data_IF_385352085360
#
_entry.id   IF_385352085360
#
_cell.length_a   1.000
_cell.length_b   1.000
_cell.length_c   1.000
_cell.angle_alpha   90.00
_cell.angle_beta   90.00
_cell.angle_gamma   90.00
#
_symmetry.space_group_name_H-M   'P 1'
#
loop_
_entity.id
_entity.type
_entity.pdbx_description
1 polymer ?
#
# COMPACT_ATOMS: atom_id res chain seq x y z
N UNK A 1 3.89 -3.85 20.65
CA UNK A 1 3.77 -3.00 19.62
C UNK A 1 4.94 -2.75 18.71
N UNK A 2 5.84 -3.29 17.33
CA UNK A 2 7.03 -3.01 16.62
C UNK A 2 6.13 -1.91 15.60
N UNK A 3 7.02 -0.78 15.17
CA UNK A 3 6.70 -0.34 14.32
C UNK A 3 8.21 -0.30 13.82
N UNK A 4 8.33 -0.01 12.26
CA UNK A 4 9.28 -0.24 11.19
C UNK A 4 9.08 1.09 10.67
N UNK A 5 10.29 1.51 10.03
CA UNK A 5 10.25 2.99 9.28
C UNK A 5 11.01 2.16 7.70
N UNK A 6 10.38 2.36 6.72
CA UNK A 6 10.52 1.50 5.44
C UNK A 6 10.73 3.14 4.03
N UNK A 7 11.74 2.90 2.86
CA UNK A 7 11.47 3.70 2.41
C UNK A 7 11.19 2.86 0.67
N UNK A 8 9.88 3.53 -0.02
CA UNK A 8 9.96 2.60 -1.49
C UNK A 8 9.90 3.33 -2.21
N UNK A 9 10.94 3.99 -3.07
CA UNK A 9 11.12 4.55 -4.24
C UNK A 9 11.00 6.01 -4.12
N UNK A 10 11.65 6.51 -3.00
CA UNK A 10 11.09 7.95 -2.26
C UNK A 10 10.50 8.25 -1.64
N UNK A 11 9.24 7.30 -1.15
CA UNK A 11 8.15 7.42 -0.21
C UNK A 11 8.81 7.14 0.73
N UNK A 12 8.33 7.56 2.39
CA UNK A 12 8.67 6.94 3.76
C UNK A 12 7.22 6.62 3.73
N UNK A 13 7.15 5.46 4.83
CA UNK A 13 6.24 4.49 5.51
C UNK A 13 6.67 4.25 6.96
N UNK A 14 5.73 4.73 7.35
CA UNK A 14 5.65 3.62 9.24
C UNK A 14 4.65 2.47 8.85
N UNK A 15 5.15 1.27 9.33
CA UNK A 15 4.91 -0.06 8.71
C UNK A 15 4.85 -1.17 9.94
N UNK A 16 3.63 -1.57 10.21
CA UNK A 16 3.73 -2.40 11.61
C UNK A 16 2.40 -3.99 11.15
N UNK A 17 2.60 -4.78 11.83
CA UNK A 17 1.39 -5.66 12.09
C UNK A 17 0.02 -5.65 12.89
N UNK A 18 -0.70 -5.28 12.10
CA UNK A 18 -2.19 -5.05 12.83
C UNK A 18 -3.04 -6.08 12.44
N UNK A 19 -2.40 -7.26 12.35
CA UNK A 19 -3.73 -8.73 12.53
C UNK A 19 -3.94 -8.80 13.57
N UNK A 20 -5.55 -8.97 13.96
CA UNK A 20 -5.86 -8.88 15.23
C UNK A 20 -5.97 -7.92 16.45
N UNK A 21 -5.64 -6.62 15.88
CA UNK A 21 -5.55 -5.39 16.49
C UNK A 21 -6.68 -4.71 15.99
N UNK A 22 -7.27 -3.96 17.24
CA UNK A 22 -8.40 -2.94 16.82
C UNK A 22 -8.28 -1.35 17.46
N UNK A 23 -7.81 -1.13 16.31
CA UNK A 23 -7.34 0.27 16.98
C UNK A 23 -7.97 1.60 15.97
N UNK A 24 -7.31 3.00 16.13
CA UNK A 24 -7.75 4.25 15.51
C UNK A 24 -6.41 4.44 14.64
N UNK A 25 -6.35 3.29 13.64
CA UNK A 25 -5.37 3.46 12.47
C UNK A 25 -5.26 5.20 11.91
N UNK A 26 -6.47 6.00 11.79
CA UNK A 26 -6.22 7.22 11.63
C UNK A 26 -5.38 8.38 12.69
N UNK A 27 -5.23 8.16 13.20
CA UNK A 27 -5.12 9.12 14.60
C UNK A 27 -3.72 8.08 14.71
N UNK A 28 -3.68 6.45 14.26
CA UNK A 28 -2.17 6.31 14.92
C UNK A 28 -1.21 7.01 13.48
N UNK A 29 -1.52 6.93 12.70
CA UNK A 29 -0.93 7.62 11.51
C UNK A 29 -0.61 8.72 11.58
N UNK A 30 -1.17 9.53 12.03
CA UNK A 30 -0.66 10.72 12.18
C UNK A 30 0.39 11.14 13.20
N UNK A 31 -0.01 9.99 15.10
CA UNK A 31 0.95 10.12 15.18
C UNK A 31 2.62 9.28 14.95
N UNK A 32 2.47 8.43 14.52
CA UNK A 32 3.60 7.72 14.00
C UNK A 32 4.10 8.04 12.89
N UNK A 33 3.49 8.87 11.90
CA UNK A 33 4.24 9.56 10.75
C UNK A 33 5.11 10.71 11.56
N UNK A 34 4.60 11.97 12.50
CA UNK A 34 5.14 12.93 12.87
C UNK A 34 6.40 12.28 13.77
N UNK A 35 6.79 11.00 13.83
CA UNK A 35 7.77 10.68 14.44
C UNK A 35 8.96 10.91 13.60
N UNK A 36 8.65 10.55 12.07
CA UNK A 36 9.83 10.13 11.11
C UNK A 36 9.42 11.38 10.22
N UNK A 37 8.63 12.20 9.81
CA UNK A 37 8.24 12.88 8.97
C UNK A 37 8.17 11.84 7.90
N UNK A 38 7.13 10.89 8.13
CA UNK A 38 7.05 9.81 7.16
C UNK A 38 5.49 10.26 5.96
N UNK A 39 5.84 9.83 4.77
CA UNK A 39 4.78 10.37 4.20
C UNK A 39 3.17 9.59 4.35
N UNK A 40 3.39 7.86 4.88
CA UNK A 40 2.50 7.57 4.95
C UNK A 40 2.46 6.10 6.05
N UNK A 41 1.62 5.76 6.48
CA UNK A 41 1.44 4.14 7.67
C UNK A 41 0.73 3.06 6.92
N UNK A 42 1.38 2.24 7.33
CA UNK A 42 0.73 0.87 6.31
C UNK A 42 1.00 -0.14 7.36
N UNK A 43 0.15 -1.10 7.33
CA UNK A 43 -0.34 -1.95 8.23
C UNK A 43 -0.73 -3.39 7.33
N UNK A 44 0.16 -4.28 7.78
CA UNK A 44 -0.56 -5.90 7.58
C UNK A 44 -1.74 -6.03 8.49
N UNK A 45 -3.42 -6.06 7.69
CA UNK A 45 -4.29 -6.35 8.78
C UNK A 45 -4.73 -7.83 7.86
N UNK A 46 -5.86 -8.66 9.00
CA UNK A 46 -6.37 -9.71 8.55
C UNK A 46 -7.06 -9.67 7.40
N UNK A 47 -7.38 -10.93 6.69
CA UNK A 47 -8.19 -10.69 5.74
C UNK A 47 -8.69 -12.25 4.93
N UNK A 48 -9.76 -12.46 5.05
CA UNK A 48 -10.74 -13.53 4.83
C UNK A 48 -10.60 -14.08 3.24
N UNK A 49 -10.13 -13.43 2.56
CA UNK A 49 -10.00 -13.80 1.03
C UNK A 49 -9.15 -13.48 0.02
N UNK A 50 -7.77 -13.44 0.92
CA UNK A 50 -6.31 -13.12 0.46
C UNK A 50 -5.27 -13.39 1.59
N UNK A 51 -3.93 -13.24 1.41
CA UNK A 51 -3.26 -13.32 2.56
C UNK A 51 -3.12 -12.44 3.31
N UNK A 52 -3.26 -10.92 2.79
CA UNK A 52 -3.44 -10.49 3.86
C UNK A 52 -4.44 -9.02 3.35
N UNK A 53 -4.55 -8.31 4.68
CA UNK A 53 -5.01 -6.77 4.27
C UNK A 53 -3.93 -5.90 4.33
N UNK A 54 -3.80 -4.64 3.28
CA UNK A 54 -3.26 -3.58 2.91
C UNK A 54 -3.96 -2.05 3.88
N UNK A 55 -3.56 -1.70 5.31
CA UNK A 55 -4.28 -0.68 5.76
C UNK A 55 -3.51 0.37 5.32
N UNK A 56 -3.64 1.50 4.86
CA UNK A 56 -3.38 2.59 4.06
C UNK A 56 -3.91 3.87 4.58
N UNK A 57 -2.80 4.28 5.47
CA UNK A 57 -3.60 5.77 5.65
C UNK A 57 -2.00 6.90 5.56
N UNK A 58 -2.46 8.09 4.71
CA UNK A 58 -1.94 8.94 4.69
C UNK A 58 -1.34 9.86 5.61
N UNK A 59 0.01 10.78 6.12
CA UNK A 59 0.26 11.01 7.29
C UNK A 59 -0.40 12.35 7.57
N UNK A 60 -1.36 12.91 7.22
CA UNK A 60 -2.54 13.59 7.91
C UNK A 60 -3.82 12.62 8.33
N UNK A 61 -3.93 11.82 8.17
CA UNK A 61 -4.98 10.58 9.01
C UNK A 61 -5.77 10.37 7.70
N UNK A 62 -5.99 11.02 6.25
CA UNK A 62 -6.99 10.54 6.21
C UNK A 62 -6.69 9.04 4.85
N UNK A 63 -7.41 8.29 4.76
CA UNK A 63 -7.55 7.32 4.36
C UNK A 63 -7.05 6.67 2.93
N UNK A 64 -6.13 6.02 2.56
CA UNK A 64 -5.54 6.06 1.05
C UNK A 64 -5.95 4.96 0.93
N UNK A 65 -6.67 4.51 -0.49
CA UNK A 65 -6.96 3.84 -1.12
C UNK A 65 -5.84 2.49 -2.09
N UNK A 66 -4.76 3.30 -2.64
CA UNK A 66 -3.90 2.17 -3.05
C UNK A 66 -2.44 3.70 -3.33
N UNK A 67 -1.03 2.51 -3.13
CA UNK A 67 0.13 3.15 -3.48
C UNK A 67 1.05 2.44 -3.65
N UNK A 68 1.60 2.12 -4.96
CA UNK A 68 2.05 1.46 -5.37
C UNK A 68 3.58 1.15 -4.85
N UNK A 69 4.43 2.47 -4.31
CA UNK A 69 5.62 2.20 -3.57
C UNK A 69 5.14 1.74 -2.31
N UNK A 70 4.35 2.26 -1.47
CA UNK A 70 3.39 1.17 -0.18
C UNK A 70 2.86 -0.14 -0.31
N UNK A 71 2.72 -0.50 -1.69
CA UNK A 71 2.19 -1.74 -1.96
C UNK A 71 3.61 -2.55 -1.94
N UNK A 72 4.41 -2.26 -2.79
CA UNK A 72 6.03 -2.80 -2.68
C UNK A 72 6.57 -2.64 -0.97
N UNK A 73 6.56 -1.43 -0.27
CA UNK A 73 7.02 -1.94 0.91
C UNK A 73 6.14 -3.17 1.88
N UNK A 74 5.08 -3.12 1.30
CA UNK A 74 4.19 -3.65 2.57
C UNK A 74 4.40 -5.19 2.26
N UNK A 75 4.79 -5.64 0.87
CA UNK A 75 4.74 -6.89 0.10
C UNK A 75 6.47 -7.43 0.62
N UNK A 76 7.30 -6.21 0.87
CA UNK A 76 8.80 -7.00 1.57
C UNK A 76 8.78 -6.88 3.49
N UNK A 77 7.59 -6.26 3.44
CA UNK A 77 7.20 -5.82 5.37
C UNK A 77 6.71 -7.85 5.87
N UNK A 78 5.58 -7.91 5.00
CA UNK A 78 5.09 -9.00 4.77
C UNK A 78 6.02 -10.37 4.72
N UNK A 79 6.66 -10.36 3.63
CA UNK A 79 8.07 -11.61 3.69
C UNK A 79 9.00 -12.01 4.41
N UNK A 80 9.56 -10.99 4.65
CA UNK A 80 10.46 -10.56 5.79
C UNK A 80 9.74 -11.13 7.07
N UNK A 81 8.71 -10.63 7.37
CA UNK A 81 8.28 -11.41 8.85
C UNK A 81 7.37 -13.11 8.79
N UNK A 82 7.87 -13.22 7.41
CA UNK A 82 7.28 -14.99 7.05
C UNK A 82 6.29 -15.22 6.84
N UNK A 83 5.41 -14.12 6.59
CA UNK A 83 3.70 -14.23 6.58
C UNK A 83 3.12 -14.63 5.16
N UNK A 84 4.03 -14.68 4.02
CA UNK A 84 3.80 -14.87 2.85
C UNK A 84 5.20 -15.30 2.42
N UNK A 85 4.82 -16.12 1.13
CA UNK A 85 6.06 -16.76 0.28
C UNK A 85 6.53 -15.66 -0.50
N UNK A 86 7.27 -15.87 -2.06
CA UNK A 86 7.44 -14.96 -3.15
C UNK A 86 6.46 -14.79 -3.90
N UNK A 87 5.45 -15.30 -3.90
CA UNK A 87 3.97 -14.64 -4.16
C UNK A 87 2.90 -14.79 -3.45
N UNK A 88 2.41 -13.46 -3.63
CA UNK A 88 1.34 -12.96 -2.41
C UNK A 88 0.23 -11.90 -3.04
N UNK A 89 -1.12 -12.22 -2.64
CA UNK A 89 -1.80 -11.52 -2.78
C UNK A 89 -2.54 -10.80 -1.99
N UNK A 90 -2.91 -9.70 -2.05
CA UNK A 90 -3.59 -8.61 -0.92
C UNK A 90 -4.54 -7.80 -0.92
N UNK A 91 -5.32 -7.48 0.01
CA UNK A 91 -6.86 -6.78 -0.40
C UNK A 91 -6.56 -5.41 -0.15
N UNK A 92 -6.87 -4.58 -0.93
CA UNK A 92 -7.14 -3.42 -0.79
C UNK A 92 -8.32 -2.82 -1.07
N UNK A 93 -8.46 -1.13 -0.53
CA UNK A 93 -9.79 -0.25 -0.69
C UNK A 93 -10.15 -0.48 -2.75
N UNK A 94 -8.69 -0.70 -2.86
CA UNK A 94 -8.74 -0.55 -5.18
C UNK A 94 -9.16 -1.97 -5.43
N UNK A 95 -9.40 -2.88 -4.68
CA UNK A 95 -9.20 -4.68 -5.09
C UNK A 95 -8.22 -5.02 -4.36
N UNK A 96 -8.45 -6.75 -5.07
CA UNK A 96 -7.24 -7.57 -4.79
C UNK A 96 -5.95 -7.40 -5.55
N UNK A 97 -4.66 -7.00 -5.01
CA UNK A 97 -3.20 -6.64 -5.83
C UNK A 97 -2.53 -7.94 -5.67
N UNK A 98 -1.80 -8.52 -6.90
CA UNK A 98 -0.40 -9.48 -6.77
C UNK A 98 0.78 -8.79 -6.16
N UNK A 99 1.72 -9.10 -5.84
CA UNK A 99 2.70 -8.83 -5.62
C UNK A 99 3.74 -10.08 -5.34
N UNK A 100 4.93 -10.21 -6.14
CA UNK A 100 6.10 -10.87 -6.12
C UNK A 100 7.33 -10.35 -5.59
N UNK A 101 8.12 -10.96 -5.00
CA UNK A 101 9.42 -10.76 -4.65
C UNK A 101 10.67 -11.31 -5.65
N UNK A 102 11.20 -10.55 -6.68
CA UNK A 102 12.21 -10.82 -7.05
C UNK A 102 13.55 -11.23 -6.91
N UNK A 103 13.76 -10.16 -5.70
CA UNK A 103 15.26 -10.44 -5.15
C UNK A 103 15.05 -10.16 -3.73
N UNK A 104 16.39 -9.63 -3.02
CA UNK A 104 16.16 -9.53 -1.43
C UNK A 104 15.65 -7.65 -1.61
N UNK A 105 16.02 -7.22 -2.72
CA UNK A 105 15.64 -5.62 -2.01
C UNK A 105 14.35 -5.27 -3.54
N UNK A 106 13.84 -6.20 -4.52
CA UNK A 106 13.28 -6.02 -5.66
C UNK A 106 11.83 -7.06 -5.48
N UNK A 107 10.71 -5.92 -5.44
CA UNK A 107 9.55 -6.09 -5.11
C UNK A 107 8.49 -5.96 -7.21
N UNK A 108 7.77 -6.49 -6.84
CA UNK A 108 6.84 -6.29 -8.38
C UNK A 108 5.51 -6.44 -7.63
N UNK A 109 5.17 -5.37 -7.86
CA UNK A 109 3.24 -5.14 -8.21
C UNK A 109 2.24 -5.09 -9.20
N UNK A 110 1.89 -6.24 -9.39
CA UNK A 110 0.51 -5.44 -10.76
C UNK A 110 -0.36 -4.38 -10.06
N UNK A 111 -0.52 -3.32 -11.06
CA UNK A 111 -1.13 -2.93 -10.57
C UNK A 111 -2.85 -2.85 -11.26
N UNK A 112 -3.93 -2.29 -10.46
CA UNK A 112 -5.43 -2.37 -10.98
C UNK A 112 -5.42 -2.24 -12.49
N UNK A 113 -6.14 -2.99 -12.96
CA UNK A 113 -6.97 -2.61 -14.59
C UNK A 113 -7.58 -1.18 -14.71
N UNK A 114 -7.16 -0.89 -15.46
CA UNK A 114 -7.60 0.76 -15.72
C UNK A 114 -9.52 0.67 -16.04
N UNK A 115 -10.08 1.09 -15.39
CA UNK A 115 -11.18 1.72 -15.54
C UNK A 115 -11.65 2.45 -16.01
N UNK A 116 -11.01 3.75 -15.96
CA UNK A 116 -11.13 4.81 -17.38
C UNK A 116 -9.89 5.29 -17.73
N UNK A 117 -9.68 5.16 -18.92
CA UNK A 117 -8.56 5.24 -19.82
C UNK A 117 -9.25 6.94 -20.92
N UNK A 118 -8.28 8.31 -20.66
CA UNK A 118 -8.14 9.17 -21.97
C UNK A 118 -7.15 9.79 -21.84
N UNK A 119 -6.26 9.04 -23.29
CA UNK A 119 -6.00 9.48 -23.88
C UNK A 119 -5.27 11.19 -23.86
N UNK A 120 -4.51 11.62 -24.03
CA UNK A 120 -4.09 13.30 -23.96
C UNK A 120 -5.29 14.05 -23.96
N UNK A 121 -6.46 13.88 -22.68
CA UNK A 121 -7.28 14.58 -22.21
C UNK A 121 -7.15 16.33 -22.26
N UNK A 122 -5.61 16.48 -21.96
CA UNK A 122 -5.40 18.16 -21.51
C UNK A 122 -3.52 17.74 -22.77
N UNK A 123 -3.57 18.10 -23.75
CA UNK A 123 -2.47 18.49 -24.54
C UNK A 123 -2.29 16.89 -24.68
N UNK A 124 -1.18 16.64 -24.36
CA UNK A 124 0.05 15.54 -24.09
C UNK A 124 -0.15 14.75 -22.71
N UNK A 125 -1.27 15.44 -21.82
CA UNK A 125 -1.46 14.55 -20.80
C UNK A 125 -2.73 13.47 -20.60
N UNK A 126 -2.47 12.44 -20.26
CA UNK A 126 -3.46 11.26 -20.85
C UNK A 126 -3.67 11.00 -18.77
N UNK A 127 -5.08 10.70 -19.00
CA UNK A 127 -5.74 10.31 -17.79
C UNK A 127 -6.24 9.27 -17.67
N UNK A 128 -5.75 8.27 -16.37
CA UNK A 128 -6.50 7.12 -16.60
C UNK A 128 -6.91 6.87 -14.90
N UNK A 129 -7.89 6.32 -14.60
CA UNK A 129 -8.42 5.32 -13.24
C UNK A 129 -8.21 3.92 -13.16
N UNK A 130 -7.30 3.65 -12.23
CA UNK A 130 -7.00 2.07 -11.87
C UNK A 130 -7.72 1.46 -10.77
N UNK A 131 -8.61 0.34 -10.98
CA UNK A 131 -9.51 -0.42 -9.97
C UNK A 131 -10.57 0.00 -9.83
N UNK A 132 -11.27 -0.46 -9.10
CA UNK A 132 -12.66 -0.10 -8.35
C UNK A 132 -12.82 -0.35 -7.27
N UNK A 133 -13.33 0.88 -6.71
CA UNK A 133 -13.23 2.77 -6.72
C UNK A 133 -11.97 3.05 -8.16
N UNK A 134 -11.93 3.67 -8.98
CA UNK A 134 -11.09 4.15 -9.67
C UNK A 134 -10.14 5.02 -9.14
N UNK A 135 -8.89 5.14 -9.02
CA UNK A 135 -7.80 5.86 -8.66
C UNK A 135 -7.39 6.60 -9.43
N UNK A 136 -7.25 7.92 -9.38
CA UNK A 136 -7.13 8.77 -11.05
C UNK A 136 -5.54 9.19 -10.86
N UNK A 137 -4.75 8.93 -11.91
CA UNK A 137 -3.31 9.34 -12.38
C UNK A 137 -4.19 10.16 -13.51
N UNK A 138 -2.32 11.16 -13.87
CA UNK A 138 -2.09 11.53 -14.52
C UNK A 138 -0.91 11.76 -15.30
#
# INVERSE_FOLDING_TARGET
MKVFYMNGAGNDFMVMDARGLSADFSALAVELCALRKADGFLAVGDSEQADFKMIFYNSDGSQGEMCGNGARCICRYAHDRGLVGDHMVFETLAGLVSGWRLDENTYRVALNLPTVLEPNRIGDVSYVELGNPGIPHA
#
